data_IF_091527853021
#
_entry.id   IF_091527853021
#
_cell.length_a   1.000
_cell.length_b   1.000
_cell.length_c   1.000
_cell.angle_alpha   90.00
_cell.angle_beta   90.00
_cell.angle_gamma   90.00
#
_symmetry.space_group_name_H-M   'P 1'
#
loop_
_entity.id
_entity.type
_entity.pdbx_description
1 polymer ?
#
# COMPACT_ATOMS: atom_id res chain seq x y z
N UNK A 1 0.57 10.71 -44.01
CA UNK A 1 -0.10 8.95 -43.13
C UNK A 1 -0.11 9.14 -41.80
N UNK A 2 -1.33 7.85 -41.19
CA UNK A 2 -1.42 7.65 -39.90
C UNK A 2 -0.94 6.51 -39.43
N UNK A 3 -0.13 7.44 -38.45
CA UNK A 3 1.03 6.16 -37.49
C UNK A 3 0.13 5.50 -36.66
N UNK A 4 1.05 3.82 -37.14
CA UNK A 4 0.46 3.01 -36.92
C UNK A 4 0.69 2.91 -35.52
N UNK A 5 -0.72 1.90 -34.81
CA UNK A 5 -0.28 1.96 -33.49
C UNK A 5 -0.44 0.90 -33.04
N UNK A 6 0.07 0.91 -31.51
CA UNK A 6 0.50 -0.34 -30.84
C UNK A 6 -0.22 -0.24 -29.62
N UNK A 7 -1.15 -1.52 -29.79
CA UNK A 7 -1.83 -1.93 -28.61
C UNK A 7 -1.26 -2.86 -27.52
N UNK A 8 -1.06 -2.24 -26.51
CA UNK A 8 0.04 -2.69 -25.33
C UNK A 8 -1.13 -3.34 -23.94
N UNK A 9 -1.21 -4.04 -23.47
CA UNK A 9 -1.52 -5.12 -22.47
C UNK A 9 -0.32 -6.02 -21.43
N UNK A 10 -0.52 -5.99 -20.53
CA UNK A 10 0.25 -6.44 -19.43
C UNK A 10 -0.21 -7.22 -18.84
N UNK A 11 -0.63 -8.88 -18.78
CA UNK A 11 -0.81 -9.60 -18.27
C UNK A 11 0.08 -10.51 -16.86
N UNK A 12 -0.67 -10.51 -16.51
CA UNK A 12 0.40 -10.35 -15.06
C UNK A 12 0.18 -12.31 -14.36
N UNK A 13 1.10 -12.86 -14.15
CA UNK A 13 1.23 -14.22 -13.64
C UNK A 13 2.36 -14.49 -12.59
N UNK A 14 1.99 -14.44 -11.02
CA UNK A 14 2.55 -14.52 -9.96
C UNK A 14 3.98 -13.52 -9.62
N UNK A 15 3.43 -11.97 -10.02
CA UNK A 15 4.48 -11.15 -10.40
C UNK A 15 5.20 -10.94 -11.52
N UNK A 16 5.08 -12.63 -12.12
CA UNK A 16 5.88 -12.05 -14.11
C UNK A 16 4.76 -11.89 -15.18
N UNK A 17 5.74 -10.48 -15.72
CA UNK A 17 4.59 -9.98 -16.50
C UNK A 17 4.79 -10.39 -18.02
N UNK A 18 3.97 -10.41 -18.62
CA UNK A 18 3.63 -10.83 -19.80
C UNK A 18 3.16 -9.94 -20.81
N UNK A 19 3.55 -9.01 -21.77
CA UNK A 19 2.89 -7.80 -22.57
C UNK A 19 2.37 -8.57 -23.43
N UNK A 20 0.84 -8.43 -23.63
CA UNK A 20 0.06 -8.90 -25.54
C UNK A 20 0.22 -7.61 -26.20
N UNK A 21 1.09 -7.47 -27.30
CA UNK A 21 1.35 -6.97 -28.30
C UNK A 21 0.42 -7.52 -29.55
N UNK A 22 -0.61 -6.31 -30.02
CA UNK A 22 -1.15 -5.69 -30.58
C UNK A 22 -1.14 -5.23 -31.67
N UNK A 23 -0.89 -4.86 -33.02
CA UNK A 23 -0.45 -3.92 -34.11
C UNK A 23 -1.63 -4.34 -35.61
N UNK A 24 -2.56 -3.36 -35.15
CA UNK A 24 -3.57 -3.39 -36.26
C UNK A 24 -3.91 -3.08 -37.39
N UNK A 25 -3.95 -3.94 -38.40
CA UNK A 25 -3.42 -2.83 -40.06
C UNK A 25 -1.58 -3.04 -40.66
N UNK A 26 -0.98 -3.98 -39.44
CA UNK A 26 0.60 -3.91 -39.87
C UNK A 26 0.36 -5.17 -41.00
N UNK A 27 1.42 -4.78 -41.86
CA UNK A 27 2.21 -5.81 -42.53
C UNK A 27 3.09 -6.86 -41.66
N UNK A 28 3.41 -7.98 -42.24
CA UNK A 28 4.08 -9.24 -41.44
C UNK A 28 5.28 -8.69 -41.43
N UNK A 29 5.73 -7.77 -42.51
CA UNK A 29 7.17 -6.85 -42.52
C UNK A 29 7.26 -5.87 -41.16
N UNK A 30 6.44 -5.16 -41.11
CA UNK A 30 6.40 -4.24 -39.76
C UNK A 30 5.87 -5.14 -38.51
N UNK A 31 4.82 -6.06 -38.36
CA UNK A 31 5.37 -6.99 -36.93
C UNK A 31 6.64 -7.42 -36.84
N UNK A 32 7.48 -7.90 -37.82
CA UNK A 32 8.61 -8.32 -37.41
C UNK A 32 9.82 -7.46 -37.45
N UNK A 33 9.56 -6.36 -37.94
CA UNK A 33 10.74 -4.82 -37.49
C UNK A 33 10.66 -4.52 -36.25
N UNK A 34 9.12 -4.52 -35.69
CA UNK A 34 8.67 -4.12 -34.10
C UNK A 34 9.45 -5.35 -33.40
N UNK A 35 9.25 -6.92 -33.55
CA UNK A 35 9.54 -7.91 -32.93
C UNK A 35 11.15 -7.99 -32.94
N UNK A 36 11.68 -7.46 -33.54
CA UNK A 36 13.46 -7.32 -33.77
C UNK A 36 13.89 -6.50 -32.63
N UNK A 37 13.11 -4.77 -32.57
CA UNK A 37 13.32 -3.88 -31.48
C UNK A 37 13.54 -4.75 -30.46
N UNK A 38 12.14 -4.96 -29.77
CA UNK A 38 11.80 -5.81 -28.51
C UNK A 38 13.08 -7.01 -28.46
N UNK A 39 13.36 -7.57 -29.23
CA UNK A 39 14.63 -8.83 -28.91
C UNK A 39 15.50 -7.82 -28.81
N UNK A 40 16.43 -6.95 -29.56
CA UNK A 40 17.12 -6.07 -29.13
C UNK A 40 17.30 -5.09 -27.91
N UNK A 41 16.00 -5.01 -27.41
CA UNK A 41 15.76 -4.55 -26.10
C UNK A 41 15.40 -5.53 -24.71
N UNK A 42 15.96 -6.93 -25.33
CA UNK A 42 16.35 -7.96 -24.33
C UNK A 42 14.90 -8.62 -23.95
N UNK A 43 13.88 -8.32 -24.83
CA UNK A 43 12.50 -9.21 -24.58
C UNK A 43 12.09 -10.80 -25.24
N UNK A 44 11.72 -11.28 -24.83
CA UNK A 44 11.31 -13.07 -25.14
C UNK A 44 10.09 -12.73 -25.93
N UNK A 45 10.04 -13.21 -27.35
CA UNK A 45 9.00 -12.91 -27.84
C UNK A 45 8.71 -14.44 -28.06
N UNK A 46 7.49 -14.29 -27.66
CA UNK A 46 6.70 -16.47 -27.77
C UNK A 46 4.88 -15.96 -28.21
N UNK A 47 4.41 -16.77 -28.56
CA UNK A 47 3.26 -17.12 -29.00
C UNK A 47 1.96 -16.54 -28.06
N UNK A 48 2.37 -16.49 -27.34
CA UNK A 48 1.41 -16.21 -25.86
C UNK A 48 2.34 -14.20 -25.42
N UNK A 49 3.17 -13.86 -25.92
CA UNK A 49 3.43 -12.47 -25.51
C UNK A 49 4.76 -12.37 -25.70
N UNK A 50 5.17 -10.83 -24.82
CA UNK A 50 6.58 -10.92 -24.87
C UNK A 50 7.17 -10.58 -23.44
N UNK A 51 7.66 -11.70 -23.26
CA UNK A 51 7.91 -11.45 -21.81
C UNK A 51 9.59 -10.86 -21.51
N UNK A 52 9.58 -9.93 -20.18
CA UNK A 52 11.19 -9.21 -20.19
C UNK A 52 12.14 -10.23 -19.35
N UNK A 53 13.15 -10.15 -19.94
CA UNK A 53 14.30 -10.95 -19.14
C UNK A 53 15.11 -9.67 -18.11
N UNK A 54 16.52 -10.12 -17.63
CA UNK A 54 16.72 -9.43 -16.66
C UNK A 54 17.44 -7.96 -17.34
N UNK A 55 17.85 -8.14 -18.82
CA UNK A 55 18.76 -6.87 -18.88
C UNK A 55 17.47 -5.98 -19.99
N UNK A 56 15.91 -6.24 -19.72
CA UNK A 56 14.87 -5.89 -20.31
C UNK A 56 15.15 -4.39 -19.79
N UNK A 57 14.78 -3.25 -20.60
CA UNK A 57 14.65 -2.26 -20.55
C UNK A 57 13.49 -1.44 -21.22
N UNK A 58 11.61 -1.44 -20.21
CA UNK A 58 10.70 -1.29 -20.99
C UNK A 58 10.51 0.41 -21.69
N UNK A 59 10.98 1.36 -21.15
CA UNK A 59 11.32 2.73 -21.17
C UNK A 59 11.97 2.87 -22.71
N UNK A 60 13.54 2.19 -22.16
CA UNK A 60 14.45 2.26 -24.27
C UNK A 60 13.56 1.52 -25.04
N UNK A 61 12.73 0.92 -24.93
CA UNK A 61 11.99 -0.06 -25.83
C UNK A 61 10.54 0.94 -26.41
N UNK A 62 10.19 1.75 -25.44
CA UNK A 62 8.99 2.75 -26.08
C UNK A 62 9.53 3.59 -26.77
N UNK A 63 10.68 4.32 -26.16
CA UNK A 63 11.66 5.69 -26.96
C UNK A 63 11.70 5.08 -28.57
N UNK A 64 12.23 3.45 -28.29
CA UNK A 64 12.71 3.32 -29.84
C UNK A 64 11.82 2.92 -30.82
N UNK A 65 10.35 2.51 -30.64
CA UNK A 65 8.73 2.62 -30.58
C UNK A 65 8.50 3.97 -31.32
N UNK A 66 8.72 5.31 -30.37
CA UNK A 66 8.16 5.97 -30.49
C UNK A 66 9.05 6.87 -31.61
N UNK A 67 10.51 6.48 -31.80
CA UNK A 67 11.48 7.33 -32.51
C UNK A 67 10.85 6.84 -34.15
N UNK A 68 10.85 4.95 -34.13
CA UNK A 68 10.02 4.98 -35.59
C UNK A 68 8.64 5.29 -35.91
N UNK A 69 8.25 6.09 -35.02
CA UNK A 69 7.03 6.95 -35.44
C UNK A 69 5.58 6.01 -35.59
N UNK A 70 5.83 4.89 -34.26
CA UNK A 70 4.30 4.63 -33.84
C UNK A 70 3.96 4.66 -32.79
N UNK A 71 2.91 4.91 -32.53
CA UNK A 71 1.42 5.42 -31.87
C UNK A 71 1.35 4.35 -31.07
N UNK A 72 2.13 4.62 -29.41
CA UNK A 72 1.74 3.14 -28.52
C UNK A 72 0.03 3.40 -27.11
N UNK A 73 -0.60 2.60 -27.43
CA UNK A 73 -2.12 2.81 -27.10
C UNK A 73 -1.80 1.71 -26.04
N UNK A 74 -2.41 2.11 -24.56
CA UNK A 74 -2.13 1.04 -23.56
C UNK A 74 -4.07 0.67 -23.18
N UNK A 75 -3.96 -0.47 -22.42
CA UNK A 75 -5.01 -0.75 -22.11
C UNK A 75 -5.16 0.29 -20.93
N UNK A 76 -6.95 0.76 -21.18
CA UNK A 76 -6.95 1.84 -19.77
C UNK A 76 -7.39 0.96 -18.60
N UNK A 77 -6.60 1.36 -17.79
CA UNK A 77 -7.16 1.24 -16.08
C UNK A 77 -8.01 1.64 -15.55
N UNK A 78 -9.15 0.48 -15.04
CA UNK A 78 -10.28 0.00 -14.43
C UNK A 78 -9.82 1.03 -12.90
N UNK A 79 -10.30 2.20 -12.72
CA UNK A 79 -10.19 2.18 -11.24
C UNK A 79 -11.14 1.63 -10.04
N UNK A 80 -12.00 0.89 -10.94
CA UNK A 80 -12.91 0.59 -9.74
C UNK A 80 -12.62 -1.26 -10.11
N UNK A 81 -11.71 -1.61 -10.90
CA UNK A 81 -11.62 -3.25 -10.89
C UNK A 81 -11.07 -3.54 -9.44
N UNK A 82 -10.90 -5.07 -8.93
CA UNK A 82 -10.34 -5.27 -8.14
C UNK A 82 -8.77 -5.34 -8.14
N UNK A 83 -8.33 -5.22 -7.13
CA UNK A 83 -6.34 -5.80 -7.43
C UNK A 83 -5.85 -6.70 -7.82
N UNK A 84 -5.40 -6.65 -8.35
CA UNK A 84 -5.01 -7.81 -9.51
C UNK A 84 -3.45 -8.94 -8.54
N UNK A 85 -4.32 -9.61 -7.85
CA UNK A 85 -3.16 -10.65 -6.82
C UNK A 85 -2.30 -11.11 -7.95
N UNK A 86 -2.70 -11.36 -9.35
CA UNK A 86 -1.25 -11.90 -10.24
C UNK A 86 -0.34 -11.31 -10.04
N UNK A 87 -0.41 -9.74 -9.96
CA UNK A 87 0.96 -9.05 -9.50
C UNK A 87 1.65 -8.93 -8.58
N UNK A 88 1.22 -10.24 -7.46
CA UNK A 88 2.50 -10.45 -6.51
C UNK A 88 3.10 -11.54 -6.46
N UNK A 89 4.36 -11.12 -6.25
CA UNK A 89 5.52 -12.34 -6.76
C UNK A 89 5.12 -13.30 -5.06
N UNK A 90 4.51 -14.48 -4.95
CA UNK A 90 3.66 -15.03 -4.27
C UNK A 90 4.49 -16.52 -3.80
N UNK A 91 4.98 -17.40 -3.04
CA UNK A 91 4.90 -18.69 -3.02
C UNK A 91 3.34 -19.28 -3.03
N UNK A 92 2.95 -20.80 -3.76
CA UNK A 92 1.98 -20.99 -3.60
C UNK A 92 0.95 -21.25 -2.58
N UNK A 93 1.31 -21.84 -1.02
CA UNK A 93 0.95 -21.65 -0.03
C UNK A 93 0.42 -20.26 0.25
N UNK A 94 1.34 -19.25 0.38
CA UNK A 94 0.91 -18.03 0.28
C UNK A 94 -0.32 -17.10 -0.62
N UNK A 95 -0.38 -17.52 -1.32
CA UNK A 95 -1.56 -17.58 -2.80
C UNK A 95 -2.47 -18.08 -1.84
N UNK A 96 -2.40 -19.43 -2.07
CA UNK A 96 -3.88 -20.23 -1.56
C UNK A 96 -4.60 -19.62 -0.62
N UNK A 97 -3.37 -18.89 0.73
CA UNK A 97 -4.11 -18.64 1.72
C UNK A 97 -4.82 -17.03 1.41
N UNK A 98 -4.09 -16.36 0.91
CA UNK A 98 -4.25 -15.03 0.65
C UNK A 98 -5.76 -15.25 0.01
N UNK A 99 -6.19 -16.07 -1.12
CA UNK A 99 -6.91 -16.27 -1.90
C UNK A 99 -8.43 -16.81 -1.62
N UNK A 100 -7.75 -17.90 -0.04
CA UNK A 100 -8.77 -18.34 0.25
C UNK A 100 -9.75 -17.50 1.49
N UNK A 101 -8.83 -16.18 1.97
CA UNK A 101 -9.03 -15.98 3.23
C UNK A 101 -10.63 -15.14 2.59
N UNK A 102 -11.37 -15.70 3.37
CA UNK A 102 -13.00 -14.68 3.26
C UNK A 102 -13.04 -13.67 4.15
N UNK A 103 -14.03 -12.39 3.34
CA UNK A 103 -14.31 -11.60 3.62
C UNK A 103 -12.87 -10.32 3.81
N UNK A 104 -12.25 -10.21 2.99
CA UNK A 104 -11.09 -9.75 3.05
C UNK A 104 -10.54 -9.16 1.61
N UNK A 105 -10.15 -7.91 1.52
CA UNK A 105 -9.87 -7.78 -0.08
C UNK A 105 -8.82 -6.27 0.09
N UNK A 106 -8.17 -6.97 -0.46
CA UNK A 106 -6.34 -6.00 -1.12
C UNK A 106 -7.19 -4.93 -1.94
N UNK A 107 -6.78 -3.90 -1.87
CA UNK A 107 -7.06 -2.68 -2.73
C UNK A 107 -5.52 -2.18 -3.75
N UNK A 108 -5.10 -2.22 -2.70
CA UNK A 108 -3.03 -1.45 -3.06
C UNK A 108 -2.42 -2.71 -2.12
N UNK A 109 -0.84 -2.72 -2.63
CA UNK A 109 0.05 -3.10 -2.13
C UNK A 109 1.44 -2.53 -3.11
N UNK A 110 2.11 -1.59 -2.79
CA UNK A 110 3.26 -1.16 -3.44
C UNK A 110 4.21 -0.05 -2.24
N UNK A 111 5.02 -0.06 -3.21
CA UNK A 111 6.03 0.69 -2.67
C UNK A 111 7.61 0.17 -2.65
N UNK A 112 8.78 0.78 -2.58
CA UNK A 112 9.76 0.45 -2.32
C UNK A 112 10.45 0.49 -0.65
N UNK A 113 10.33 2.15 -0.03
CA UNK A 113 10.32 2.57 0.80
C UNK A 113 9.32 3.64 1.19
N UNK A 114 8.36 3.54 2.09
CA UNK A 114 7.73 2.25 2.50
C UNK A 114 7.19 1.39 1.94
N UNK A 115 6.94 0.13 2.27
CA UNK A 115 6.22 -0.59 1.68
C UNK A 115 4.72 -0.19 2.62
N UNK A 116 3.83 -0.20 1.47
CA UNK A 116 2.21 0.27 1.97
C UNK A 116 1.10 -0.69 1.23
N UNK A 117 0.20 -1.18 2.28
CA UNK A 117 -0.87 -2.08 1.58
C UNK A 117 -2.41 -0.68 1.91
N UNK A 118 -3.33 -1.23 1.53
CA UNK A 118 -4.39 -0.63 1.47
C UNK A 118 -5.29 -1.64 1.38
N UNK A 119 -6.39 -1.60 1.99
CA UNK A 119 -8.10 -2.83 1.91
C UNK A 119 -8.61 -2.52 3.22
N UNK A 120 -9.70 -4.15 3.36
CA UNK A 120 -11.04 -4.37 3.91
C UNK A 120 -10.79 -5.81 4.83
N UNK A 121 -11.02 -5.70 5.84
CA UNK A 121 -11.07 -7.31 6.55
C UNK A 121 -12.63 -7.00 7.31
N UNK A 122 -12.82 -8.19 7.11
CA UNK A 122 -14.42 -7.95 8.27
C UNK A 122 -15.20 -6.49 8.28
N UNK A 123 -15.09 -5.59 6.63
CA UNK A 123 -16.06 -4.65 6.29
C UNK A 123 -15.56 -3.79 6.93
N UNK A 124 -14.19 -3.81 7.34
CA UNK A 124 -13.01 -2.31 8.44
C UNK A 124 -12.16 -2.30 7.32
N UNK A 125 -11.48 -1.08 7.02
CA UNK A 125 -10.64 -1.02 5.72
C UNK A 125 -9.82 -1.16 6.62
N UNK A 126 -8.47 -1.47 6.59
CA UNK A 126 -7.00 -1.59 6.86
C UNK A 126 -5.78 -0.41 6.17
N UNK A 127 -4.87 -0.52 6.78
CA UNK A 127 -3.94 0.24 6.44
C UNK A 127 -2.54 -0.41 6.94
N UNK A 128 -2.02 -1.05 6.48
CA UNK A 128 -0.65 -1.25 6.91
C UNK A 128 0.57 -0.95 6.08
N UNK A 129 1.98 -0.77 6.67
CA UNK A 129 3.09 -0.32 6.42
C UNK A 129 4.11 -0.63 6.84
N UNK A 130 5.09 -1.02 6.13
CA UNK A 130 6.39 -1.43 6.63
C UNK A 130 7.49 -0.35 6.71
N UNK A 131 8.60 -0.31 7.27
CA UNK A 131 9.42 1.14 7.29
C UNK A 131 10.31 0.92 8.21
N UNK A 132 11.64 1.08 7.82
CA UNK A 132 12.54 0.48 8.93
C UNK A 132 13.22 -0.18 9.48
N UNK A 133 13.00 -0.73 10.91
CA UNK A 133 13.15 -1.38 11.64
C UNK A 133 11.80 -2.19 12.07
N UNK A 134 10.56 -2.13 11.44
CA UNK A 134 9.16 -1.97 12.02
C UNK A 134 8.27 -2.73 10.73
N UNK A 135 7.07 -3.04 11.04
CA UNK A 135 6.05 -3.03 10.48
C UNK A 135 4.65 -2.80 11.07
N UNK A 136 3.59 -2.49 10.55
CA UNK A 136 2.23 -2.35 11.77
C UNK A 136 1.28 -1.89 10.49
N UNK A 137 0.05 -2.77 11.26
CA UNK A 137 -1.27 -2.63 10.36
C UNK A 137 -2.10 -2.04 11.59
N UNK A 138 -3.31 -0.71 10.87
CA UNK A 138 -4.25 -0.19 11.60
C UNK A 138 -5.70 -1.02 10.45
N UNK A 139 -6.37 -0.89 11.62
CA UNK A 139 -8.22 -1.59 10.96
C UNK A 139 -8.73 -0.28 11.98
N UNK A 140 -10.28 -0.11 10.86
CA UNK A 140 -11.34 0.30 11.40
C UNK A 140 -11.04 1.76 11.56
N UNK A 141 -9.81 2.53 10.28
CA UNK A 141 -10.21 3.77 9.93
C UNK A 141 -11.78 3.69 8.82
N UNK A 142 -11.41 5.10 8.15
CA UNK A 142 -12.15 5.32 7.51
C UNK A 142 -12.01 5.37 5.98
N UNK A 143 -12.54 5.93 5.10
CA UNK A 143 -11.86 6.00 3.70
C UNK A 143 -11.62 7.61 3.40
N UNK A 144 -12.05 8.29 3.93
CA UNK A 144 -11.29 9.62 4.22
C UNK A 144 -10.19 9.70 5.07
N UNK A 145 -10.06 8.90 5.85
CA UNK A 145 -8.75 9.23 6.74
C UNK A 145 -8.93 10.22 8.18
N UNK A 146 -10.34 10.51 7.67
CA UNK A 146 -10.72 11.45 9.18
C UNK A 146 -11.20 10.42 10.25
N UNK A 147 -10.89 9.35 10.72
CA UNK A 147 -11.37 8.80 11.97
C UNK A 147 -10.26 7.78 12.11
N UNK A 148 -9.51 8.06 13.36
CA UNK A 148 -8.55 6.82 13.53
C UNK A 148 -8.74 5.16 13.75
N UNK A 149 -8.15 4.24 13.55
CA UNK A 149 -8.09 3.04 13.38
C UNK A 149 -8.48 2.84 15.09
N UNK A 150 -9.45 1.33 14.86
CA UNK A 150 -9.75 1.50 16.14
C UNK A 150 -8.52 -0.01 16.67
N UNK A 151 -8.30 -0.80 16.24
CA UNK A 151 -7.10 -1.46 16.78
C UNK A 151 -5.59 -1.30 15.72
N UNK A 152 -4.82 -1.94 15.88
CA UNK A 152 -3.90 -2.11 15.67
C UNK A 152 -2.68 -3.12 16.27
N UNK A 153 -1.55 -3.74 15.06
CA UNK A 153 -0.35 -4.24 15.99
C UNK A 153 0.33 -4.28 14.80
N UNK A 154 1.79 -4.00 15.50
CA UNK A 154 3.08 -3.64 14.94
C UNK A 154 3.87 -4.88 15.65
N UNK A 155 5.01 -4.97 14.82
CA UNK A 155 6.20 -6.05 15.09
C UNK A 155 7.41 -5.63 14.21
N UNK A 156 8.86 -5.51 15.55
CA UNK A 156 9.79 -5.14 14.40
C UNK A 156 10.05 -6.59 13.39
N UNK A 157 10.62 -5.83 12.49
CA UNK A 157 11.39 -6.95 11.57
C UNK A 157 12.97 -7.23 11.90
N UNK A 158 13.12 -8.43 11.72
CA UNK A 158 14.49 -8.92 11.77
C UNK A 158 15.69 -8.40 10.28
N UNK A 159 16.52 -7.80 11.51
CA UNK A 159 17.34 -6.79 10.19
C UNK A 159 18.55 -6.40 10.59
N UNK A 160 19.68 -6.26 10.12
CA UNK A 160 21.01 -5.73 10.22
C UNK A 160 21.47 -4.07 10.17
N UNK A 161 20.40 -3.89 9.48
CA UNK A 161 20.80 -1.95 9.21
C UNK A 161 19.70 -1.32 9.98
N UNK A 162 18.79 -2.10 10.32
CA UNK A 162 17.39 -1.38 10.95
C UNK A 162 16.40 -0.38 9.64
N UNK A 163 16.42 -0.91 7.93
CA UNK A 163 16.11 -0.13 7.26
C UNK A 163 15.02 -1.41 6.56
N UNK A 164 15.63 -2.70 6.94
CA UNK A 164 14.88 -3.97 5.80
C UNK A 164 13.54 -4.54 5.90
N UNK A 165 12.50 -3.33 7.14
CA UNK A 165 10.89 -3.47 7.06
C UNK A 165 10.20 -2.76 5.65
N UNK A 166 11.74 -1.45 5.57
CA UNK A 166 11.13 -0.54 4.69
C UNK A 166 10.98 -1.33 2.78
N UNK A 167 11.56 -2.56 2.55
CA UNK A 167 12.24 -3.08 1.52
C UNK A 167 10.88 -4.29 1.37
N UNK A 168 10.31 -4.79 2.17
CA UNK A 168 9.99 -5.98 2.36
C UNK A 168 9.01 -6.52 0.36
N UNK A 169 9.43 -8.03 0.31
CA UNK A 169 9.15 -8.76 -0.23
C UNK A 169 7.56 -8.74 -0.90
N UNK A 170 6.90 -8.55 -1.31
CA UNK A 170 5.33 -8.99 -1.63
C UNK A 170 4.69 -9.80 -1.18
N UNK A 171 5.69 -11.57 -0.71
CA UNK A 171 5.41 -12.42 0.32
C UNK A 171 5.81 -12.26 1.24
N UNK A 172 6.55 -11.40 1.64
CA UNK A 172 6.69 -10.66 3.36
C UNK A 172 5.61 -9.80 3.96
N UNK A 173 5.71 -9.01 3.23
CA UNK A 173 4.48 -8.24 3.18
C UNK A 173 3.01 -8.84 3.36
N UNK A 174 2.37 -9.89 2.49
CA UNK A 174 1.32 -10.66 2.69
C UNK A 174 1.57 -11.52 3.45
N UNK A 175 2.66 -12.06 3.95
CA UNK A 175 2.62 -12.94 5.50
C UNK A 175 2.32 -11.65 6.74
N UNK A 176 2.90 -10.67 6.33
CA UNK A 176 2.50 -9.43 8.11
C UNK A 176 1.19 -9.36 7.56
N UNK A 177 0.46 -9.04 6.87
CA UNK A 177 -1.02 -9.10 6.53
C UNK A 177 -1.72 -9.99 7.01
N UNK A 178 -1.40 -11.22 6.20
CA UNK A 178 -2.00 -12.41 6.94
C UNK A 178 -1.72 -13.02 8.51
N UNK A 179 -0.90 -12.43 8.84
CA UNK A 179 -0.71 -12.88 10.10
C UNK A 179 -1.40 -11.94 10.96
N UNK A 180 -1.40 -10.73 10.84
CA UNK A 180 -2.43 -9.26 11.44
C UNK A 180 -4.02 -9.63 11.46
N UNK A 181 -4.20 -9.96 9.93
CA UNK A 181 -5.62 -10.35 9.88
C UNK A 181 -6.04 -11.48 11.00
N UNK A 182 -5.02 -12.87 11.24
CA UNK A 182 -4.88 -13.98 11.84
C UNK A 182 -5.29 -13.69 13.52
N UNK A 183 -4.74 -12.78 14.01
CA UNK A 183 -4.60 -11.87 15.21
C UNK A 183 -5.78 -11.36 15.48
N UNK A 184 -6.50 -10.11 14.62
CA UNK A 184 -7.31 -9.20 14.96
C UNK A 184 -8.22 -10.06 15.00
N UNK A 185 -8.78 -10.88 14.16
CA UNK A 185 -9.62 -12.23 14.14
C UNK A 185 -9.98 -12.89 15.90
N UNK A 186 -8.72 -13.83 15.88
CA UNK A 186 -8.81 -14.71 17.35
C UNK A 186 -8.33 -13.94 18.80
N UNK A 187 -7.82 -12.98 18.40
CA UNK A 187 -7.33 -12.13 19.42
C UNK A 187 -8.52 -11.23 20.66
N UNK A 188 -8.05 -11.21 21.90
CA UNK A 188 -8.87 -10.58 22.46
C UNK A 188 -8.55 -9.02 22.23
N UNK A 189 -10.17 -8.18 21.88
CA UNK A 189 -9.43 -6.56 21.56
C UNK A 189 -10.29 -5.68 22.57
N UNK A 190 -10.60 -6.08 23.81
CA UNK A 190 -11.24 -5.52 24.95
C UNK A 190 -10.44 -4.26 25.20
N UNK A 191 -8.88 -4.58 24.98
CA UNK A 191 -7.50 -3.35 25.97
C UNK A 191 -7.75 -2.11 24.63
N UNK A 192 -9.00 -1.90 23.83
CA UNK A 192 -8.89 -1.05 22.52
C UNK A 192 -9.73 -0.62 22.75
N UNK A 193 -10.95 -1.04 23.97
CA UNK A 193 -12.48 -0.39 24.49
C UNK A 193 -12.07 0.19 25.80
N UNK A 194 -12.74 1.57 25.44
CA UNK A 194 -13.01 2.66 27.26
C UNK A 194 -13.40 1.79 28.18
N UNK A 195 -12.44 2.28 28.90
CA UNK A 195 -13.01 1.88 30.23
C UNK A 195 -12.34 -0.32 30.75
N UNK A 196 -11.35 -0.52 29.71
CA UNK A 196 -10.62 -1.43 29.70
C UNK A 196 -9.65 -1.34 30.62
N UNK A 197 -8.71 -1.99 31.79
CA UNK A 197 -7.84 -1.51 32.03
C UNK A 197 -6.24 -0.94 31.56
N UNK A 198 -6.19 -1.48 30.71
CA UNK A 198 -4.98 -1.45 29.77
C UNK A 198 -5.48 -0.16 28.75
N UNK A 199 -6.86 0.03 28.72
CA UNK A 199 -6.88 1.02 27.50
C UNK A 199 -5.90 2.26 27.40
N UNK A 200 -5.75 2.85 28.20
CA UNK A 200 -4.51 4.18 28.17
C UNK A 200 -3.20 4.19 27.84
N UNK A 201 -3.05 2.55 28.63
CA UNK A 201 -1.70 2.07 27.82
C UNK A 201 -1.67 1.81 26.26
N UNK A 202 -2.84 1.06 25.90
CA UNK A 202 -3.11 0.66 24.34
C UNK A 202 -2.78 1.99 23.41
N UNK A 203 -3.95 2.96 24.35
CA UNK A 203 -3.68 4.13 23.00
C UNK A 203 -2.86 4.70 23.16
N UNK A 204 -1.90 5.03 24.34
CA UNK A 204 -0.24 5.57 24.33
C UNK A 204 0.35 4.54 23.22
N UNK A 205 0.73 3.55 23.45
CA UNK A 205 1.66 2.70 22.47
C UNK A 205 0.90 2.52 20.95
N UNK A 206 -0.24 3.03 20.70
CA UNK A 206 -1.20 3.29 19.43
C UNK A 206 -0.05 4.59 19.03
N UNK A 207 0.00 5.75 19.60
CA UNK A 207 0.21 6.86 19.31
C UNK A 207 1.82 6.70 19.18
N UNK A 208 2.84 5.81 20.43
CA UNK A 208 4.06 5.76 20.13
C UNK A 208 4.57 5.44 18.88
N UNK A 209 3.85 3.97 17.80
CA UNK A 209 4.09 3.04 17.03
C UNK A 209 3.52 4.16 15.88
N UNK A 210 3.36 5.11 15.93
CA UNK A 210 2.45 5.86 14.83
C UNK A 210 0.91 5.51 14.03
N UNK A 211 0.24 4.80 14.90
CA UNK A 211 -0.82 4.08 14.58
C UNK A 211 -2.43 5.32 14.91
N UNK A 212 -1.45 6.17 16.34
CA UNK A 212 -2.49 7.42 16.02
C UNK A 212 -1.71 8.67 16.10
N UNK A 213 -1.92 9.94 15.94
CA UNK A 213 -1.12 10.90 16.21
C UNK A 213 -1.59 11.04 17.52
N UNK A 214 -1.07 11.91 18.12
CA UNK A 214 -1.00 12.88 19.83
C UNK A 214 -2.29 13.18 19.90
N UNK A 215 -2.84 13.90 18.82
CA UNK A 215 -4.33 14.65 18.83
C UNK A 215 -5.65 13.79 19.31
N UNK A 216 -5.14 12.65 18.36
CA UNK A 216 -6.38 11.65 18.67
C UNK A 216 -5.89 10.62 19.60
N UNK A 217 -4.60 10.15 20.25
CA UNK A 217 -4.50 10.06 21.13
C UNK A 217 -5.08 10.65 22.60
N UNK A 218 -4.89 12.09 22.33
CA UNK A 218 -5.23 12.87 23.92
C UNK A 218 -6.97 13.05 23.67
N UNK A 219 -7.76 12.75 23.00
CA UNK A 219 -9.36 12.98 22.43
C UNK A 219 -9.16 11.66 22.92
N UNK A 220 -9.40 10.49 22.81
CA UNK A 220 -9.72 9.24 23.28
C UNK A 220 -9.42 9.23 24.63
N UNK A 221 -8.44 9.65 25.39
CA UNK A 221 -8.50 9.87 26.55
C UNK A 221 -8.15 10.79 27.57
N UNK A 222 -9.37 11.72 26.98
CA UNK A 222 -9.85 12.97 27.50
C UNK A 222 -8.71 13.49 28.30
N UNK A 223 -7.20 13.47 28.09
CA UNK A 223 -6.35 14.40 28.69
C UNK A 223 -5.49 15.31 27.19
N UNK A 224 -4.73 16.25 28.54
CA UNK A 224 -3.93 17.15 27.27
C UNK A 224 -2.93 16.55 26.75
N UNK A 225 -2.47 17.12 25.50
CA UNK A 225 -1.27 16.35 24.87
C UNK A 225 -0.08 16.24 25.89
N UNK A 226 0.24 17.33 26.42
CA UNK A 226 1.29 17.34 27.65
C UNK A 226 1.79 16.35 28.46
N UNK A 227 0.12 16.03 29.15
CA UNK A 227 -0.47 14.90 30.21
C UNK A 227 -0.19 13.42 29.34
N UNK A 228 -0.66 13.24 27.86
CA UNK A 228 -0.35 12.21 27.60
C UNK A 228 0.85 11.64 27.61
N UNK A 229 2.33 13.10 26.94
CA UNK A 229 3.11 12.75 27.12
C UNK A 229 3.75 11.89 28.34
N UNK A 230 3.29 12.82 29.46
CA UNK A 230 4.08 12.59 30.60
C UNK A 230 3.36 10.68 30.68
N UNK A 231 2.19 10.24 30.77
CA UNK A 231 1.91 9.45 30.73
C UNK A 231 2.52 7.97 30.61
N UNK A 232 3.00 8.28 28.90
CA UNK A 232 3.60 7.17 28.50
C UNK A 232 5.23 7.26 29.01
N UNK A 233 5.80 8.60 29.04
CA UNK A 233 7.18 7.79 30.32
C UNK A 233 6.97 7.17 31.23
N UNK A 234 5.70 7.26 31.75
CA UNK A 234 5.62 6.77 33.34
C UNK A 234 4.78 5.48 33.05
N UNK A 235 4.66 4.78 31.92
CA UNK A 235 4.13 3.62 31.38
C UNK A 235 5.27 3.10 30.81
N UNK A 236 6.73 3.66 30.86
CA UNK A 236 7.83 3.09 30.26
C UNK A 236 7.48 2.82 28.75
N UNK A 237 6.75 3.60 27.78
CA UNK A 237 6.71 4.08 26.65
C UNK A 237 7.32 4.99 25.90
N UNK A 238 7.97 4.43 25.01
CA UNK A 238 8.96 5.59 23.73
C UNK A 238 8.22 6.65 23.47
N UNK A 239 8.70 7.78 23.83
CA UNK A 239 7.70 8.73 22.63
C UNK A 239 8.47 9.09 21.41
N UNK A 240 7.00 9.11 20.12
CA UNK A 240 7.45 9.25 18.98
C UNK A 240 8.56 10.63 18.73
N UNK A 241 9.41 10.06 17.81
CA UNK A 241 10.77 11.53 16.99
C UNK A 241 10.00 12.74 17.43
N UNK A 242 8.76 13.17 17.02
CA UNK A 242 7.98 14.06 16.28
C UNK A 242 7.15 14.69 17.63
N UNK A 243 6.75 14.08 18.66
CA UNK A 243 6.47 14.06 19.85
C UNK A 243 5.75 15.76 20.15
N UNK A 244 7.50 16.32 20.34
CA UNK A 244 7.16 17.48 20.60
C UNK A 244 6.51 19.13 19.57
N UNK A 245 7.00 18.12 18.53
CA UNK A 245 6.13 18.88 17.51
C UNK A 245 4.68 18.83 17.31
N UNK A 246 4.29 17.50 16.87
CA UNK A 246 2.85 17.47 17.36
C UNK A 246 2.19 18.20 18.92
N UNK A 247 2.73 18.04 20.05
CA UNK A 247 2.67 19.22 20.84
C UNK A 247 2.14 20.57 20.60
N UNK A 248 3.58 21.22 20.00
CA UNK A 248 3.21 22.50 19.61
C UNK A 248 1.77 22.50 18.38
N UNK A 249 1.69 21.93 17.50
CA UNK A 249 0.45 21.58 16.34
C UNK A 249 -1.03 21.79 17.45
N UNK A 250 -0.96 20.90 18.30
CA UNK A 250 -2.20 20.93 18.95
C UNK A 250 -3.08 21.95 18.95
N UNK A 251 -1.96 23.04 19.64
CA UNK A 251 -2.75 24.51 20.17
C UNK A 251 -3.02 25.55 18.71
N UNK A 252 -2.71 24.79 17.79
CA UNK A 252 -2.35 25.89 16.14
C UNK A 252 -4.12 25.04 15.73
N UNK A 253 -5.05 25.60 15.56
CA UNK A 253 -6.39 25.49 15.41
C UNK A 253 -7.04 24.24 15.37
N UNK A 254 -8.64 23.87 15.17
CA UNK A 254 -9.04 22.63 15.16
C UNK A 254 -9.03 21.73 13.78
N UNK A 255 -8.21 20.54 14.26
CA UNK A 255 -7.97 19.46 13.26
C UNK A 255 -9.07 19.09 11.95
N UNK A 256 -8.32 19.32 10.89
CA UNK A 256 -8.69 19.39 9.19
C UNK A 256 -7.75 17.94 9.18
N UNK A 257 -8.66 17.12 8.32
CA UNK A 257 -8.17 16.34 7.37
C UNK A 257 -8.25 16.84 5.78
N UNK A 258 -7.22 17.32 5.19
CA UNK A 258 -7.19 16.72 3.44
C UNK A 258 -7.25 15.60 3.00
N UNK A 259 -8.76 15.86 2.17
CA UNK A 259 -9.09 14.86 1.46
C UNK A 259 -9.42 15.21 -0.19
N UNK A 260 -8.72 14.13 -0.43
CA UNK A 260 -9.02 14.33 -2.30
C UNK A 260 -10.86 13.56 -2.69
N UNK A 261 -11.56 14.77 -2.85
CA UNK A 261 -12.97 14.32 -3.41
C UNK A 261 -12.56 13.65 -4.60
N UNK A 262 -12.69 12.05 -4.88
CA UNK A 262 -12.66 11.37 -5.89
C UNK A 262 -13.58 11.78 -7.21
N UNK A 263 -14.93 11.89 -6.89
CA UNK A 263 -15.87 12.87 -7.85
C UNK A 263 -15.39 14.15 -8.33
N UNK A 264 -15.13 14.89 -7.73
CA UNK A 264 -14.63 16.10 -8.22
C UNK A 264 -13.54 16.30 -9.13
N UNK A 265 -12.28 15.52 -7.89
CA UNK A 265 -11.16 15.67 -8.26
C UNK A 265 -10.04 16.99 -7.66
N UNK A 266 -11.01 17.33 -6.40
CA UNK A 266 -10.46 18.58 -5.82
C UNK A 266 -10.21 18.19 -4.44
N UNK A 267 -9.49 18.92 -3.68
CA UNK A 267 -8.79 18.67 -2.20
C UNK A 267 -9.88 19.79 -1.71
N UNK A 268 -10.24 18.83 0.10
CA UNK A 268 -11.37 19.45 0.20
C UNK A 268 -10.21 19.62 2.01
N UNK A 269 -10.93 20.13 3.12
CA UNK A 269 -10.81 19.90 4.66
C UNK A 269 -11.96 19.42 4.88
N UNK A 270 -11.67 18.79 5.30
CA UNK A 270 -12.98 17.95 6.59
C UNK A 270 -12.32 17.41 7.43
N UNK A 271 -13.46 17.58 8.93
CA UNK A 271 -13.14 17.49 10.26
C UNK A 271 -12.60 16.22 10.58
N UNK A 272 -11.87 16.21 11.71
CA UNK A 272 -11.56 14.74 12.49
C UNK A 272 -12.25 14.40 13.04
N UNK A 273 -12.88 13.73 12.79
CA UNK A 273 -14.05 12.28 13.39
C UNK A 273 -13.86 11.28 14.31
N UNK A 274 -12.28 11.42 15.04
CA UNK A 274 -11.78 10.61 15.90
C UNK A 274 -12.66 11.16 17.38
N UNK A 275 -13.68 10.38 17.64
CA UNK A 275 -14.61 10.43 19.14
C UNK A 275 -14.09 9.73 20.47
#
# INVERSE_FOLDING_TARGET
MSKLKIYWKTVWSNGDPTHVVQVPGATTSEVRDIELLAKAEGYNIADDGWKPTETSQLSSLFEVLQAKGYDLKFEPENPDAPFNLERLSLLPRTRDELESLSNFILQELAGYCPVQAEGEVDGQLFYFRARGSHWRIEIGSNETGTKGPKWWHAEDWPGETGFEAGYLSDEDAIGCILKSVSIFRAGDRDRFRKGHPEYERTILEGWSIGALSLQRAARRLSMAGRQAMERANAHGIELPYYADQELRALDAKPSTVIVLDKATGEWRELPDEDE
#
